data_IF_696119515455
#
_entry.id   IF_696119515455
#
_cell.length_a   1.000
_cell.length_b   1.000
_cell.length_c   1.000
_cell.angle_alpha   90.00
_cell.angle_beta   90.00
_cell.angle_gamma   90.00
#
_symmetry.space_group_name_H-M   'P 1'
#
loop_
_entity.id
_entity.type
_entity.pdbx_description
1 polymer ?
#
# COMPACT_ATOMS: atom_id res chain seq x y z
N UNK A 1 17.89 -12.77 4.15
CA UNK A 1 17.46 -11.99 4.92
C UNK A 1 17.51 -11.53 6.37
N UNK A 2 18.28 -12.57 6.92
CA UNK A 2 17.88 -12.11 8.73
C UNK A 2 17.23 -12.23 9.72
N UNK A 3 15.95 -11.93 9.01
CA UNK A 3 14.68 -11.88 9.75
C UNK A 3 14.57 -13.19 11.09
N UNK A 4 14.56 -13.29 12.46
CA UNK A 4 13.78 -13.79 13.21
C UNK A 4 12.83 -14.38 12.92
N UNK A 5 12.67 -16.03 12.73
CA UNK A 5 11.31 -16.34 13.13
C UNK A 5 10.84 -17.56 13.91
N UNK A 6 10.40 -17.57 14.58
CA UNK A 6 9.61 -18.24 15.83
C UNK A 6 8.62 -19.24 15.11
N UNK A 7 8.56 -20.77 15.28
CA UNK A 7 7.84 -21.94 15.21
C UNK A 7 7.35 -21.55 16.59
N UNK A 8 5.59 -21.59 16.49
CA UNK A 8 4.70 -21.74 17.76
C UNK A 8 3.79 -22.74 17.54
N UNK A 9 3.24 -23.63 18.23
CA UNK A 9 2.55 -24.48 18.73
C UNK A 9 1.10 -23.68 18.75
N UNK A 10 0.11 -24.32 18.27
CA UNK A 10 -1.52 -23.64 18.19
C UNK A 10 -1.69 -23.38 19.28
N UNK A 11 -1.32 -23.52 20.17
CA UNK A 11 -1.83 -23.20 21.96
C UNK A 11 -1.16 -21.99 21.99
N UNK A 12 0.30 -21.48 21.78
CA UNK A 12 1.20 -20.49 21.84
C UNK A 12 0.33 -19.10 21.29
N UNK A 13 0.27 -19.51 19.78
CA UNK A 13 -0.28 -18.87 18.86
C UNK A 13 -1.59 -18.03 19.54
N UNK A 14 -2.62 -19.41 20.06
CA UNK A 14 -3.72 -18.73 20.46
C UNK A 14 -4.09 -17.80 21.95
N UNK A 15 -2.56 -18.46 22.93
CA UNK A 15 -2.29 -17.52 23.88
C UNK A 15 -1.81 -16.33 23.58
N UNK A 16 -1.12 -15.69 22.67
CA UNK A 16 -1.12 -14.73 22.32
C UNK A 16 -2.16 -13.83 21.56
N UNK A 17 -2.85 -14.23 20.65
CA UNK A 17 -4.18 -13.67 20.00
C UNK A 17 -5.55 -14.43 20.84
N UNK A 18 -6.28 -13.30 21.36
CA UNK A 18 -7.24 -14.21 22.00
C UNK A 18 -8.73 -14.61 21.41
N UNK A 19 -8.74 -13.85 20.04
CA UNK A 19 -9.81 -14.05 19.28
C UNK A 19 -9.22 -14.94 17.87
N UNK A 20 -7.96 -15.35 18.23
CA UNK A 20 -7.61 -16.57 16.93
C UNK A 20 -8.56 -18.34 17.13
N UNK A 21 -9.43 -18.59 16.38
CA UNK A 21 -9.90 -19.68 16.20
C UNK A 21 -8.78 -20.77 15.34
N UNK A 22 -8.31 -21.48 15.43
CA UNK A 22 -7.35 -22.72 14.72
C UNK A 22 -7.38 -23.89 15.96
N UNK A 23 -7.15 -25.10 15.02
CA UNK A 23 -6.49 -26.09 15.83
C UNK A 23 -5.47 -26.64 15.86
N UNK A 24 -5.34 -27.53 16.56
CA UNK A 24 -3.78 -27.97 17.14
C UNK A 24 -3.41 -28.47 15.73
N UNK A 25 -3.66 -28.91 14.77
CA UNK A 25 -2.77 -29.22 13.36
C UNK A 25 -2.22 -27.84 13.21
N UNK A 26 -2.63 -26.11 13.34
CA UNK A 26 -2.34 -25.42 12.62
C UNK A 26 -0.42 -24.79 12.69
N UNK A 27 -0.06 -25.11 11.91
CA UNK A 27 1.06 -24.31 11.70
C UNK A 27 1.39 -22.93 12.17
N UNK A 28 2.17 -22.42 12.78
CA UNK A 28 2.09 -20.66 13.04
C UNK A 28 3.37 -20.02 13.27
N UNK A 29 3.88 -19.54 12.40
CA UNK A 29 4.85 -18.67 12.34
C UNK A 29 5.16 -17.31 13.23
N UNK A 30 5.81 -16.61 14.18
CA UNK A 30 5.84 -15.58 14.96
C UNK A 30 7.07 -14.90 14.40
N UNK A 31 7.01 -13.19 13.93
CA UNK A 31 8.20 -12.63 13.36
C UNK A 31 7.98 -11.75 14.35
N UNK A 32 8.85 -11.76 15.66
CA UNK A 32 8.52 -10.90 16.76
C UNK A 32 9.36 -9.62 16.66
N UNK A 33 9.68 -9.09 15.10
CA UNK A 33 10.41 -7.72 14.77
C UNK A 33 9.20 -7.29 13.62
N UNK A 34 8.06 -8.14 13.42
CA UNK A 34 7.45 -7.19 12.20
C UNK A 34 6.30 -6.58 13.30
N UNK A 35 5.53 -6.02 12.55
CA UNK A 35 4.60 -5.41 13.47
C UNK A 35 3.66 -4.36 12.12
N UNK A 36 2.94 -3.20 12.50
CA UNK A 36 2.07 -2.79 11.86
C UNK A 36 2.08 -0.97 12.30
N UNK A 37 1.63 -0.11 11.44
CA UNK A 37 2.37 1.04 11.89
C UNK A 37 0.86 1.89 11.45
N UNK A 38 0.31 2.97 11.65
CA UNK A 38 -0.45 4.14 11.39
C UNK A 38 0.01 4.79 10.36
N UNK A 39 -0.89 4.41 9.30
CA UNK A 39 -0.09 5.35 8.07
C UNK A 39 -0.07 6.82 7.65
N UNK A 40 -0.90 6.88 8.15
CA UNK A 40 -1.27 8.73 8.20
C UNK A 40 -0.10 9.54 8.90
N UNK A 41 0.20 8.71 10.33
CA UNK A 41 1.18 9.42 11.31
C UNK A 41 2.42 9.01 10.82
N UNK A 42 2.50 7.90 9.77
CA UNK A 42 4.21 7.54 9.25
C UNK A 42 4.16 9.01 8.15
N UNK A 43 3.37 8.27 7.01
CA UNK A 43 3.50 9.83 6.15
C UNK A 43 3.62 10.92 6.42
N UNK A 44 3.15 11.61 7.46
CA UNK A 44 2.78 12.72 8.71
C UNK A 44 4.36 13.49 9.13
N UNK A 45 5.10 12.27 9.94
CA UNK A 45 6.14 12.03 10.29
C UNK A 45 7.22 11.73 9.39
N UNK A 46 7.26 11.13 7.98
CA UNK A 46 8.20 11.83 6.93
C UNK A 46 8.17 13.22 6.79
N UNK A 47 6.81 13.90 6.39
CA UNK A 47 6.85 15.15 5.84
C UNK A 47 7.24 16.10 6.92
N UNK A 48 6.99 15.70 8.19
CA UNK A 48 7.93 16.50 9.27
C UNK A 48 9.65 16.37 9.38
N UNK A 49 10.12 15.12 8.71
CA UNK A 49 11.28 15.01 9.00
C UNK A 49 12.24 15.59 7.63
N UNK A 50 11.57 15.97 6.39
CA UNK A 50 11.95 16.21 5.07
C UNK A 50 11.90 17.91 5.42
N UNK A 51 10.85 18.83 5.96
CA UNK A 51 11.02 20.07 6.18
C UNK A 51 12.38 20.50 7.56
N UNK A 52 11.85 19.27 8.63
CA UNK A 52 13.18 19.82 9.53
C UNK A 52 14.78 19.54 8.75
N UNK A 53 14.83 19.03 7.37
CA UNK A 53 16.15 18.57 6.42
C UNK A 53 16.09 19.57 5.21
N UNK A 54 15.39 21.07 5.72
CA UNK A 54 15.05 22.00 4.71
C UNK A 54 14.94 21.68 3.32
N UNK A 55 14.18 20.61 3.55
CA UNK A 55 13.41 20.50 2.11
C UNK A 55 11.93 21.56 1.23
N UNK A 56 12.03 21.87 0.79
CA UNK A 56 10.41 22.45 0.16
C UNK A 56 9.25 21.84 0.27
N UNK A 57 8.99 21.51 1.20
CA UNK A 57 7.65 20.38 1.27
C UNK A 57 6.33 21.23 1.05
N UNK A 58 6.12 21.05 -0.07
CA UNK A 58 4.29 21.63 -0.12
C UNK A 58 3.26 20.96 -0.73
N UNK A 59 2.45 20.87 0.21
CA UNK A 59 1.09 20.49 0.09
C UNK A 59 -0.12 21.76 -0.16
N UNK A 60 -1.13 21.04 -1.70
CA UNK A 60 -1.82 21.62 -1.98
C UNK A 60 -1.43 22.08 -3.74
N UNK A 61 -0.25 21.80 -4.38
CA UNK A 61 0.49 21.89 -5.11
C UNK A 61 -0.02 20.76 -5.99
N UNK A 62 -0.55 20.98 -6.88
CA UNK A 62 -0.85 19.91 -8.30
C UNK A 62 0.20 19.74 -9.15
N UNK A 63 0.67 18.82 -9.70
CA UNK A 63 2.10 18.72 -10.52
C UNK A 63 0.63 18.14 -11.89
N UNK A 64 0.85 19.06 -12.64
CA UNK A 64 -0.03 18.84 -14.23
C UNK A 64 0.83 17.92 -15.35
N UNK A 65 1.87 17.96 -15.28
CA UNK A 65 2.98 17.65 -16.24
C UNK A 65 4.56 17.42 -15.66
N UNK A 66 5.29 16.92 -16.71
CA UNK A 66 6.80 16.88 -16.56
C UNK A 66 7.29 16.94 -17.31
N UNK A 67 7.86 18.74 -17.87
CA UNK A 67 9.00 19.09 -19.35
C UNK A 67 10.00 18.32 -19.16
N UNK A 68 10.93 18.22 -20.45
CA UNK A 68 11.74 17.32 -21.31
C UNK A 68 12.36 18.71 -22.37
N UNK A 69 13.70 18.16 -22.52
CA UNK A 69 14.37 19.12 -22.97
C UNK A 69 15.90 17.85 -23.72
N UNK A 70 15.68 17.92 -24.74
CA UNK A 70 16.58 16.94 -25.53
C UNK A 70 16.80 15.77 -25.00
N UNK A 71 16.09 14.93 -24.67
CA UNK A 71 15.61 13.68 -24.03
C UNK A 71 16.06 13.88 -22.68
N UNK A 72 16.22 14.76 -21.71
CA UNK A 72 15.79 15.04 -20.58
C UNK A 72 15.02 15.74 -19.66
N UNK A 73 14.96 15.24 -18.44
CA UNK A 73 14.12 16.19 -18.03
C UNK A 73 14.65 17.41 -17.23
N UNK A 74 13.46 18.52 -17.41
CA UNK A 74 14.02 19.73 -17.04
C UNK A 74 12.93 20.64 -15.88
N UNK A 75 11.98 19.66 -15.51
CA UNK A 75 11.02 20.03 -14.52
C UNK A 75 10.04 19.94 -14.75
N UNK A 76 9.08 20.04 -13.77
CA UNK A 76 7.29 19.82 -13.91
C UNK A 76 6.43 21.28 -13.82
N UNK A 77 5.63 21.20 -14.36
CA UNK A 77 4.85 22.18 -14.06
C UNK A 77 3.20 22.00 -12.92
N UNK A 78 3.24 22.48 -12.17
CA UNK A 78 2.50 22.47 -10.87
C UNK A 78 1.62 24.23 -11.39
N UNK A 79 0.64 24.13 -10.03
CA UNK A 79 -0.22 25.00 -9.68
C UNK A 79 0.23 26.13 -9.56
N UNK A 80 1.05 26.03 -9.20
CA UNK A 80 2.13 27.50 -8.66
C UNK A 80 3.44 27.73 -9.34
N UNK A 81 3.47 26.93 -10.84
CA UNK A 81 4.41 27.86 -11.75
C UNK A 81 4.74 26.29 -12.03
N UNK A 82 6.39 27.01 -12.84
CA UNK A 82 7.10 25.71 -12.91
C UNK A 82 8.26 25.92 -12.11
N UNK A 83 8.22 24.27 -12.40
CA UNK A 83 9.89 24.03 -10.96
C UNK A 83 10.45 23.24 -11.72
N UNK A 84 12.14 24.15 -11.78
CA UNK A 84 13.13 23.40 -13.00
C UNK A 84 13.62 22.34 -11.80
N UNK A 85 14.37 21.21 -12.22
CA UNK A 85 14.55 20.00 -11.83
C UNK A 85 15.67 19.06 -13.03
N UNK A 86 17.03 19.01 -12.77
CA UNK A 86 17.38 17.64 -13.44
C UNK A 86 16.94 16.18 -13.24
N UNK A 87 15.75 16.19 -12.10
CA UNK A 87 15.40 14.37 -11.58
C UNK A 87 14.23 14.80 -11.08
N UNK A 88 13.10 14.23 -11.74
CA UNK A 88 11.39 14.11 -11.45
C UNK A 88 11.19 12.63 -11.11
N UNK A 89 11.20 12.36 -9.39
CA UNK A 89 10.64 11.14 -8.90
C UNK A 89 8.84 10.90 -9.47
N UNK A 90 8.12 10.16 -9.66
CA UNK A 90 7.48 9.84 -9.54
C UNK A 90 6.48 9.26 -9.01
N UNK A 91 5.72 9.64 -7.94
CA UNK A 91 5.39 8.74 -6.59
C UNK A 91 3.93 9.12 -6.72
N UNK A 92 2.84 9.60 -7.92
CA UNK A 92 1.57 9.86 -7.81
C UNK A 92 0.90 9.09 -7.50
N UNK A 93 1.28 7.29 -6.96
CA UNK A 93 0.52 6.68 -6.63
C UNK A 93 -0.62 5.95 -7.99
N UNK A 94 -2.06 6.11 -7.69
CA UNK A 94 -2.81 5.73 -8.78
C UNK A 94 -2.66 6.97 -10.36
N UNK A 95 -2.19 7.94 -10.23
CA UNK A 95 -2.18 9.11 -11.33
C UNK A 95 -0.81 8.76 -11.89
N UNK A 96 0.40 8.25 -11.28
CA UNK A 96 1.87 8.07 -12.13
C UNK A 96 1.88 7.49 -13.01
N UNK A 97 0.20 6.67 -13.77
CA UNK A 97 0.26 6.26 -15.15
C UNK A 97 -0.14 7.82 -15.89
N UNK A 98 -0.66 8.67 -15.67
CA UNK A 98 -1.24 9.48 -16.20
C UNK A 98 0.11 10.50 -16.37
N UNK A 99 1.16 10.95 -15.40
CA UNK A 99 2.32 11.91 -15.87
C UNK A 99 3.36 11.15 -16.56
N UNK A 100 3.38 9.78 -16.85
CA UNK A 100 4.29 8.90 -17.52
C UNK A 100 3.64 8.84 -18.73
N UNK A 101 2.90 8.90 -19.14
CA UNK A 101 2.05 8.43 -20.66
C UNK A 101 2.55 9.99 -21.14
N UNK A 102 2.53 11.03 -20.72
CA UNK A 102 2.80 12.37 -21.51
C UNK A 102 4.50 12.51 -22.36
N UNK A 103 5.13 11.66 -21.61
CA UNK A 103 6.57 11.14 -21.94
C UNK A 103 7.08 9.56 -22.60
N UNK A 104 5.62 9.14 -22.70
CA UNK A 104 5.90 7.54 -24.00
C UNK A 104 6.08 6.85 -22.82
N UNK A 105 5.57 7.03 -21.89
CA UNK A 105 5.66 5.24 -21.11
C UNK A 105 4.20 5.40 -20.68
N UNK A 106 3.78 4.05 -21.21
CA UNK A 106 2.34 3.92 -20.33
C UNK A 106 2.29 2.60 -19.41
N UNK A 107 3.05 2.88 -18.22
CA UNK A 107 2.73 2.13 -16.63
C UNK A 107 1.81 1.01 -16.75
N UNK A 108 2.14 -0.48 -17.02
CA UNK A 108 0.63 -1.41 -16.81
C UNK A 108 -0.01 -1.25 -15.18
N UNK A 109 -0.37 -0.30 -14.84
CA UNK A 109 -1.10 -0.08 -13.46
C UNK A 109 -2.52 0.03 -13.70
N UNK A 110 -3.35 -0.35 -12.33
CA UNK A 110 -4.53 0.46 -11.99
C UNK A 110 -4.64 0.47 -10.83
N UNK A 111 -5.56 1.43 -10.57
CA UNK A 111 -6.24 1.59 -9.73
C UNK A 111 -7.37 0.87 -9.01
N UNK A 112 -7.05 -0.49 -8.30
CA UNK A 112 -8.16 -1.44 -7.66
C UNK A 112 -8.54 -0.85 -6.32
N UNK A 113 -9.77 -1.15 -6.07
CA UNK A 113 -10.08 -1.36 -4.88
C UNK A 113 -9.54 -2.23 -3.89
N UNK A 114 -8.84 -2.00 -2.72
CA UNK A 114 -9.20 -2.25 -1.77
C UNK A 114 -9.33 -2.41 -0.38
N UNK A 115 -9.45 -3.04 0.48
CA UNK A 115 -11.01 -2.69 1.18
C UNK A 115 -10.49 -3.03 2.77
N UNK A 116 -10.95 -2.98 3.64
CA UNK A 116 -11.11 -3.74 4.96
C UNK A 116 -11.73 -3.26 5.78
N UNK A 117 -12.53 -3.88 6.95
CA UNK A 117 -13.45 -3.62 8.15
C UNK A 117 -13.10 -3.65 9.37
N UNK A 118 -13.81 -2.48 10.26
CA UNK A 118 -13.52 -2.61 11.50
C UNK A 118 -15.14 -3.05 12.48
N UNK A 119 -14.89 -4.05 13.07
CA UNK A 119 -15.75 -4.89 13.98
C UNK A 119 -16.04 -3.51 14.92
N UNK A 120 -17.33 -3.93 15.73
CA UNK A 120 -17.64 -2.97 17.47
C UNK A 120 -16.33 -3.73 18.30
N UNK A 121 -16.78 -3.48 19.21
CA UNK A 121 -15.74 -3.28 20.41
C UNK A 121 -15.46 -4.62 21.26
N UNK A 122 -14.87 -5.21 21.64
CA UNK A 122 -14.76 -6.40 21.96
C UNK A 122 -13.13 -6.39 23.00
N UNK A 123 -13.46 -7.05 24.32
CA UNK A 123 -12.16 -7.03 25.53
C UNK A 123 -11.04 -8.48 24.26
N UNK A 124 -11.61 -8.97 23.55
CA UNK A 124 -10.64 -10.37 22.81
C UNK A 124 -10.07 -9.09 21.76
N UNK A 125 -10.36 -8.45 21.32
CA UNK A 125 -9.65 -7.33 20.42
C UNK A 125 -8.63 -6.38 21.02
N UNK A 126 -8.22 -6.88 21.59
CA UNK A 126 -6.60 -6.16 21.90
C UNK A 126 -5.65 -5.50 20.99
N UNK A 127 -5.23 -4.36 20.46
CA UNK A 127 -4.59 -3.68 19.78
C UNK A 127 -2.77 -3.92 20.22
N UNK A 128 -2.50 -4.85 21.45
CA UNK A 128 -1.30 -4.99 21.92
C UNK A 128 -0.99 -6.41 21.26
N UNK A 129 -1.72 -7.38 21.12
CA UNK A 129 -1.45 -8.42 20.12
C UNK A 129 -1.09 -8.10 18.97
N UNK A 130 -0.57 -9.75 18.10
CA UNK A 130 0.28 -9.40 17.11
C UNK A 130 -1.01 -9.36 16.14
N UNK A 131 -0.43 -8.70 14.95
CA UNK A 131 -1.59 -8.94 13.72
C UNK A 131 -0.85 -10.28 13.29
N UNK A 132 -2.13 -10.98 12.41
CA UNK A 132 -2.14 -11.74 11.81
C UNK A 132 -2.47 -12.39 10.37
N UNK A 133 -2.08 -12.96 9.96
CA UNK A 133 -1.64 -13.06 8.28
C UNK A 133 -2.54 -14.72 8.21
N UNK A 134 -3.37 -14.85 7.48
CA UNK A 134 -4.03 -15.80 7.19
C UNK A 134 -3.83 -16.52 5.43
N UNK A 135 -2.84 -17.03 5.34
CA UNK A 135 -2.90 -17.07 3.99
C UNK A 135 -3.68 -18.63 3.48
N UNK A 136 -4.16 -18.96 3.79
CA UNK A 136 -5.30 -20.18 3.82
C UNK A 136 -6.80 -19.25 3.10
N UNK A 137 -6.61 -18.41 3.69
CA UNK A 137 -8.31 -17.87 3.94
C UNK A 137 -7.44 -16.93 3.26
N UNK A 138 -7.19 -15.33 2.05
CA UNK A 138 -6.21 -14.53 1.82
C UNK A 138 -6.85 -13.52 2.35
N UNK A 139 -6.86 -13.28 4.27
CA UNK A 139 -7.13 -12.58 5.06
C UNK A 139 -6.13 -11.98 5.77
N UNK A 140 -6.25 -11.03 6.63
CA UNK A 140 -5.41 -10.29 7.63
C UNK A 140 -6.22 -9.50 8.77
N UNK A 141 -6.03 -9.51 9.64
CA UNK A 141 -6.70 -8.87 11.12
C UNK A 141 -5.79 -8.64 12.09
N UNK A 142 -5.99 -7.68 12.77
CA UNK A 142 -5.61 -7.02 14.57
C UNK A 142 -6.47 -6.11 15.16
N UNK A 143 -5.97 -5.64 16.63
CA UNK A 143 -6.52 -5.03 16.80
C UNK A 143 -6.81 -3.96 16.67
N UNK A 144 -7.55 -2.87 16.59
CA UNK A 144 -7.72 -1.48 15.96
C UNK A 144 -8.77 -0.95 16.91
N UNK A 145 -8.64 -0.05 17.94
CA UNK A 145 -9.51 1.15 19.10
C UNK A 145 -10.44 0.41 19.52
N UNK A 146 -10.27 -1.26 20.31
CA UNK A 146 -10.80 -2.41 20.36
C UNK A 146 -11.79 -3.26 19.57
N UNK A 147 -11.80 -2.48 18.67
CA UNK A 147 -12.69 -3.73 17.49
C UNK A 147 -11.59 -4.27 16.67
N UNK A 148 -11.53 -5.25 15.87
CA UNK A 148 -10.84 -6.28 15.22
C UNK A 148 -10.83 -5.68 14.02
N UNK A 149 -9.78 -4.93 13.04
CA UNK A 149 -9.93 -4.45 11.64
C UNK A 149 -9.27 -5.87 10.99
N UNK A 150 -9.78 -5.90 10.11
CA UNK A 150 -9.75 -7.07 8.67
C UNK A 150 -9.91 -7.39 7.37
N UNK A 151 -8.81 -7.49 6.78
CA UNK A 151 -8.86 -7.60 5.39
C UNK A 151 -9.21 -8.49 4.46
N UNK A 152 -10.00 -8.37 3.89
CA UNK A 152 -10.32 -9.93 2.54
C UNK A 152 -10.10 -9.86 1.39
N UNK A 153 -9.14 -10.61 1.18
CA UNK A 153 -8.33 -10.42 -0.31
C UNK A 153 -9.44 -11.49 -1.86
N UNK A 154 -9.79 -12.25 -1.20
CA UNK A 154 -10.99 -12.96 -2.15
C UNK A 154 -11.89 -12.69 -2.74
N UNK A 155 -12.39 -11.29 -2.95
CA UNK A 155 -13.39 -10.78 -3.64
C UNK A 155 -13.11 -10.09 -4.85
N UNK A 156 -14.23 -9.77 -5.97
CA UNK A 156 -13.92 -9.02 -7.14
C UNK A 156 -13.37 -7.98 -6.40
N UNK A 157 -12.40 -7.04 -6.83
CA UNK A 157 -11.41 -6.24 -6.30
C UNK A 157 -11.99 -5.26 -7.77
N UNK A 158 -12.77 -4.39 -8.37
CA UNK A 158 -13.06 -3.08 -9.35
C UNK A 158 -12.04 -2.39 -9.73
N UNK A 159 -11.56 -2.19 -10.69
CA UNK A 159 -10.35 -1.39 -11.25
C UNK A 159 -11.06 -0.16 -11.53
N UNK A 160 -10.55 1.14 -11.80
CA UNK A 160 -11.08 2.48 -12.12
C UNK A 160 -9.81 2.96 -13.12
N UNK A 161 -10.11 3.83 -13.83
CA UNK A 161 -9.78 4.26 -14.90
C UNK A 161 -9.26 5.88 -14.32
N UNK A 162 -7.60 5.69 -13.59
CA UNK A 162 -7.31 6.99 -13.17
C UNK A 162 -7.50 8.64 -13.44
N UNK A 163 -7.95 8.47 -14.52
CA UNK A 163 -8.53 10.06 -14.84
C UNK A 163 -10.07 10.46 -14.69
N UNK A 164 -10.83 9.44 -13.95
CA UNK A 164 -12.13 9.24 -13.52
C UNK A 164 -11.75 9.54 -11.65
N UNK A 165 -11.08 9.32 -10.91
CA UNK A 165 -10.50 9.32 -9.99
C UNK A 165 -11.17 10.90 -9.44
N UNK A 166 -11.96 11.00 -8.54
CA UNK A 166 -11.91 12.28 -7.43
C UNK A 166 -10.69 12.69 -7.22
N UNK A 167 -10.81 14.30 -6.81
CA UNK A 167 -9.43 14.67 -6.41
C UNK A 167 -9.33 14.19 -4.99
N UNK A 168 -10.32 14.75 -3.91
CA UNK A 168 -10.55 13.65 -2.71
C UNK A 168 -11.24 12.62 -2.72
N UNK A 169 -10.33 11.91 -2.33
CA UNK A 169 -10.64 10.72 -2.26
C UNK A 169 -11.75 9.94 -1.42
N UNK A 170 -11.92 10.85 -0.55
CA UNK A 170 -12.73 10.55 0.16
C UNK A 170 -14.29 10.25 0.11
N UNK A 171 -14.39 10.79 -1.03
CA UNK A 171 -15.66 10.92 -1.97
C UNK A 171 -15.68 9.97 -2.44
N UNK A 172 -14.53 9.07 -3.24
CA UNK A 172 -14.21 7.79 -3.92
C UNK A 172 -15.62 6.78 -3.49
N UNK A 173 -16.51 6.52 -4.33
CA UNK A 173 -17.59 5.32 -4.00
C UNK A 173 -17.39 4.14 -5.02
N UNK A 174 -16.81 2.89 -4.81
CA UNK A 174 -16.83 1.77 -5.96
C UNK A 174 -18.94 1.44 -6.05
N UNK A 175 -18.75 1.54 -7.12
CA UNK A 175 -20.25 1.62 -7.46
C UNK A 175 -20.86 -0.18 -7.52
N UNK A 176 -19.82 -0.69 -7.71
CA UNK A 176 -19.81 -2.13 -7.69
C UNK A 176 -20.66 -2.96 -6.37
N UNK A 177 -19.88 -2.47 -5.26
CA UNK A 177 -20.27 -2.81 -4.04
C UNK A 177 -19.95 -1.82 -2.82
N UNK A 178 -20.77 -1.03 -3.06
CA UNK A 178 -20.08 0.63 -2.24
C UNK A 178 -20.20 0.79 -0.69
N UNK A 179 -20.26 -0.42 -0.26
CA UNK A 179 -20.65 -0.61 1.26
C UNK A 179 -19.61 -1.77 1.53
N UNK A 180 -19.20 -2.55 0.43
CA UNK A 180 -18.47 -4.22 0.95
C UNK A 180 -19.31 -5.31 1.45
N UNK A 181 -20.54 -5.01 1.49
CA UNK A 181 -21.31 -6.07 2.12
C UNK A 181 -21.43 -7.36 1.58
N UNK A 182 -21.33 -7.55 -0.01
CA UNK A 182 -21.36 -8.19 -1.30
C UNK A 182 -20.12 -9.34 -0.66
N UNK A 183 -19.08 -8.41 -1.20
CA UNK A 183 -17.39 -8.78 -0.79
C UNK A 183 -17.44 -9.76 0.56
N UNK A 184 -17.94 -8.93 1.97
CA UNK A 184 -18.21 -9.92 3.24
C UNK A 184 -19.03 -11.40 3.09
N UNK A 185 -20.31 -11.16 2.62
CA UNK A 185 -21.04 -11.98 2.39
C UNK A 185 -20.08 -13.08 2.21
N UNK A 186 -19.53 -13.11 0.71
CA UNK A 186 -19.19 -13.87 0.38
C UNK A 186 -17.52 -14.45 0.80
N UNK A 187 -16.82 -13.43 1.48
CA UNK A 187 -15.37 -13.95 2.06
C UNK A 187 -15.38 -14.08 3.40
N UNK A 188 -16.24 -13.69 4.58
CA UNK A 188 -16.87 -13.05 5.89
C UNK A 188 -17.01 -15.03 6.27
N UNK A 189 -17.41 -15.42 6.16
CA UNK A 189 -17.54 -17.15 6.29
C UNK A 189 -16.15 -17.99 6.13
N UNK A 190 -15.69 -17.74 5.23
CA UNK A 190 -14.11 -18.76 5.34
C UNK A 190 -13.07 -17.73 6.43
N UNK A 191 -12.91 -16.35 6.90
CA UNK A 191 -12.93 -16.07 7.72
C UNK A 191 -12.88 -16.01 9.18
N UNK A 192 -14.75 -16.00 9.44
CA UNK A 192 -15.41 -16.75 10.57
C UNK A 192 -14.57 -17.91 11.12
N UNK A 193 -14.22 -18.90 10.49
CA UNK A 193 -13.73 -20.32 10.91
C UNK A 193 -12.28 -20.37 11.68
N UNK A 194 -11.85 -18.94 11.30
CA UNK A 194 -10.49 -18.49 12.42
C UNK A 194 -10.86 -17.29 13.28
N UNK A 195 -12.01 -16.44 13.25
CA UNK A 195 -12.48 -15.54 14.26
C UNK A 195 -14.16 -16.18 14.80
N UNK A 196 -14.22 -16.97 15.33
CA UNK A 196 -15.68 -17.45 15.96
C UNK A 196 -16.44 -16.18 15.95
N UNK A 197 -15.58 -15.35 17.13
CA UNK A 197 -16.08 -14.27 17.05
C UNK A 197 -17.17 -13.32 16.19
N UNK A 198 -16.63 -13.44 14.89
CA UNK A 198 -17.86 -13.06 14.23
C UNK A 198 -19.06 -13.59 13.69
N UNK A 199 -19.20 -14.70 14.43
CA UNK A 199 -20.95 -15.06 14.42
C UNK A 199 -21.34 -14.03 15.29
N UNK A 200 -20.95 -12.99 16.21
CA UNK A 200 -21.81 -12.44 17.32
C UNK A 200 -21.11 -10.87 17.35
N UNK A 201 -20.34 -10.42 16.46
CA UNK A 201 -19.82 -9.42 16.38
C UNK A 201 -19.98 -8.18 15.30
N UNK A 202 -21.08 -7.37 15.52
CA UNK A 202 -21.27 -6.46 13.94
C UNK A 202 -20.23 -5.56 13.53
N UNK A 203 -20.46 -5.26 12.47
CA UNK A 203 -19.18 -4.49 11.56
C UNK A 203 -19.35 -3.21 11.95
N UNK A 204 -18.76 -2.57 13.02
CA UNK A 204 -18.67 -0.91 12.62
C UNK A 204 -18.73 0.02 11.69
N UNK A 205 -17.31 -0.10 10.93
CA UNK A 205 -16.49 0.25 9.52
C UNK A 205 -16.40 -0.12 9.01
N UNK A 206 -16.81 0.08 7.77
CA UNK A 206 -16.76 -0.15 6.56
C UNK A 206 -14.95 0.93 5.77
N UNK A 207 -14.25 0.73 5.40
CA UNK A 207 -13.17 1.35 4.42
C UNK A 207 -12.47 0.99 3.45
N UNK A 208 -12.98 1.54 2.20
CA UNK A 208 -11.66 1.41 1.33
C UNK A 208 -11.53 2.52 0.21
N UNK A 209 -10.72 2.24 -0.67
CA UNK A 209 -9.79 3.46 -1.34
C UNK A 209 -9.30 2.50 -2.65
N UNK A 210 -8.29 3.29 -3.53
CA UNK A 210 -7.88 2.64 -4.64
C UNK A 210 -6.40 2.58 -4.21
N UNK A 211 -6.18 1.28 -4.59
CA UNK A 211 -4.60 0.59 -4.44
C UNK A 211 -4.01 0.44 -5.98
N UNK A 212 -2.82 0.40 -6.05
CA UNK A 212 -2.24 1.00 -7.52
C UNK A 212 -1.33 -0.53 -7.57
N UNK A 213 -2.23 -1.38 -8.49
CA UNK A 213 -1.73 -2.61 -8.79
C UNK A 213 -1.39 -2.49 -10.02
N UNK A 214 -0.06 -3.63 -10.53
CA UNK A 214 0.60 -4.20 -11.68
C UNK A 214 0.06 -5.78 -12.12
N UNK A 215 0.21 -5.85 -13.31
CA UNK A 215 -0.06 -7.15 -13.64
C UNK A 215 0.41 -8.51 -13.11
N UNK A 216 1.74 -8.41 -12.92
CA UNK A 216 2.90 -9.28 -12.00
C UNK A 216 2.90 -9.10 -10.46
N UNK A 217 2.19 -8.20 -9.79
CA UNK A 217 2.24 -8.14 -8.18
C UNK A 217 3.27 -7.22 -7.88
N UNK A 218 4.37 -6.84 -8.57
CA UNK A 218 5.19 -6.13 -8.28
C UNK A 218 5.06 -4.86 -8.64
N UNK A 219 6.37 -3.77 -7.63
CA UNK A 219 6.18 -2.47 -7.64
C UNK A 219 7.06 -1.83 -8.96
N UNK A 220 6.68 -1.19 -9.75
CA UNK A 220 7.35 0.12 -10.78
C UNK A 220 8.00 0.58 -9.88
N UNK A 221 9.38 0.51 -10.26
CA UNK A 221 10.73 1.05 -8.97
C UNK A 221 11.88 1.46 -10.00
N UNK A 222 12.39 2.67 -10.53
CA UNK A 222 13.19 2.58 -11.33
C UNK A 222 13.43 3.52 -12.39
N UNK A 223 14.62 4.21 -13.03
CA UNK A 223 14.72 4.86 -14.50
C UNK A 223 13.53 3.93 -15.27
N UNK A 224 13.06 5.64 -15.95
CA UNK A 224 12.30 5.31 -17.58
C UNK A 224 13.33 5.72 -18.69
N UNK A 225 14.06 4.44 -19.17
CA UNK A 225 14.52 4.25 -20.58
C UNK A 225 14.39 4.95 -21.27
N UNK A 226 15.12 6.24 -21.83
CA UNK A 226 14.46 7.48 -23.27
C UNK A 226 14.47 8.43 -22.49
N UNK A 227 14.11 8.82 -21.04
CA UNK A 227 14.30 9.94 -20.51
C UNK A 227 15.00 10.39 -19.65
N UNK A 228 16.40 11.01 -19.60
CA UNK A 228 17.10 10.98 -18.37
C UNK A 228 16.65 12.28 -17.18
N UNK A 229 16.66 11.62 -15.99
CA UNK A 229 16.23 12.03 -15.23
C UNK A 229 14.70 11.86 -14.67
N UNK A 230 14.20 10.89 -15.32
CA UNK A 230 12.87 10.29 -14.86
C UNK A 230 12.59 8.97 -14.03
N UNK A 231 12.09 9.35 -13.18
CA UNK A 231 12.39 7.58 -12.18
C UNK A 231 10.42 7.50 -12.18
N UNK A 232 9.93 6.66 -11.29
CA UNK A 232 8.94 6.36 -10.41
C UNK A 232 8.91 5.24 -10.00
N UNK A 233 8.64 5.45 -8.97
CA UNK A 233 8.00 4.33 -8.08
C UNK A 233 6.56 4.45 -7.46
N UNK A 234 5.92 3.44 -8.22
CA UNK A 234 4.47 3.37 -8.05
C UNK A 234 3.86 1.45 -8.14
N UNK A 235 2.60 1.50 -8.35
CA UNK A 235 2.10 0.06 -8.51
C UNK A 235 2.46 -1.04 -7.24
N UNK A 236 2.16 -0.18 -6.13
CA UNK A 236 3.02 -0.70 -4.97
C UNK A 236 2.09 -1.98 -4.13
N UNK A 237 0.86 -2.45 -5.20
CA UNK A 237 0.32 -4.04 -4.52
C UNK A 237 -0.17 -3.87 -3.00
N UNK A 238 -0.30 -2.45 -2.68
CA UNK A 238 -1.19 -3.04 -1.52
C UNK A 238 0.17 -2.96 -0.34
N UNK A 239 1.27 -2.82 -0.65
CA UNK A 239 2.55 -3.04 0.21
C UNK A 239 3.51 -1.90 0.19
N UNK A 240 2.56 -0.40 -0.16
CA UNK A 240 3.48 0.84 -0.13
C UNK A 240 3.99 1.23 1.13
N UNK A 241 3.45 1.40 2.25
CA UNK A 241 3.65 1.44 3.44
C UNK A 241 4.96 0.60 3.93
N UNK A 242 4.88 -0.60 3.94
CA UNK A 242 6.11 -1.30 4.62
C UNK A 242 7.21 -1.63 3.66
N UNK A 243 7.33 -1.08 2.34
CA UNK A 243 8.51 -1.41 1.53
C UNK A 243 9.11 0.26 1.32
N UNK A 244 8.21 1.36 2.26
CA UNK A 244 8.17 3.02 2.02
C UNK A 244 10.34 3.29 1.80
N UNK A 245 10.62 2.87 3.27
CA UNK A 245 12.08 3.13 3.74
C UNK A 245 12.86 2.32 2.42
N UNK A 246 12.60 1.46 2.16
CA UNK A 246 13.63 0.67 1.02
C UNK A 246 13.28 1.52 -0.25
N UNK A 247 12.10 1.71 -0.63
CA UNK A 247 12.04 2.40 -1.87
C UNK A 247 12.80 3.88 -2.38
N UNK A 248 12.39 4.66 -1.21
CA UNK A 248 13.08 5.82 -0.69
C UNK A 248 14.97 5.83 -1.19
N UNK A 249 15.41 4.62 -0.19
CA UNK A 249 16.82 4.38 0.04
C UNK A 249 16.66 4.25 -1.67
N UNK A 250 16.37 2.86 -2.19
CA UNK A 250 17.06 2.75 -3.74
C UNK A 250 16.84 4.03 -4.77
N UNK A 251 15.40 4.93 -4.32
CA UNK A 251 15.73 6.18 -5.14
C UNK A 251 16.61 6.97 -4.98
N UNK A 252 17.71 7.56 -3.65
CA UNK A 252 17.97 8.23 -3.31
C UNK A 252 19.68 7.56 -3.82
N UNK A 253 19.82 6.31 -3.80
CA UNK A 253 21.22 5.64 -4.53
C UNK A 253 20.73 5.65 -5.63
N UNK A 254 20.28 5.53 -6.73
CA UNK A 254 19.85 5.38 -8.11
C UNK A 254 20.08 7.26 -8.47
N UNK A 255 19.67 7.98 -7.55
CA UNK A 255 20.11 9.44 -8.04
C UNK A 255 21.64 9.67 -7.74
N UNK A 256 22.19 9.28 -6.38
CA UNK A 256 23.50 10.17 -6.24
C UNK A 256 24.16 9.05 -6.52
N UNK A 257 24.57 8.23 -7.13
CA UNK A 257 25.60 7.10 -6.95
C UNK A 257 24.99 6.47 -8.65
N UNK A 258 23.71 6.43 -9.20
CA UNK A 258 23.44 5.75 -10.39
C UNK A 258 23.11 4.37 -10.21
N UNK A 259 23.36 3.72 -9.65
CA UNK A 259 22.90 2.47 -9.06
C UNK A 259 22.58 2.11 -7.62
N UNK A 260 21.50 1.27 -7.18
CA UNK A 260 20.66 1.03 -6.29
C UNK A 260 21.66 -0.80 -5.47
N UNK A 261 22.16 -0.42 -3.56
CA UNK A 261 22.45 -1.61 -3.52
C UNK A 261 21.18 -2.42 -3.37
N UNK A 262 19.93 -2.82 -3.90
CA UNK A 262 18.83 -3.37 -3.85
C UNK A 262 18.88 -3.98 -5.28
N UNK A 263 18.56 -5.15 -5.93
CA UNK A 263 18.23 -5.93 -6.38
C UNK A 263 16.77 -5.42 -7.75
N UNK A 264 17.38 -4.72 -8.51
CA UNK A 264 15.85 -3.49 -8.91
C UNK A 264 15.54 -4.39 -10.03
N UNK A 265 15.58 -5.72 -11.02
CA UNK A 265 15.24 -6.05 -11.68
C UNK A 265 14.23 -6.39 -12.05
N UNK A 266 13.23 -7.25 -10.72
CA UNK A 266 11.95 -7.68 -10.98
C UNK A 266 11.09 -6.22 -11.01
N UNK A 267 11.30 -5.32 -10.35
CA UNK A 267 10.32 -3.55 -10.20
C UNK A 267 10.62 -2.74 -11.65
N UNK A 268 11.90 -3.07 -12.26
CA UNK A 268 11.99 -1.98 -13.45
C UNK A 268 10.63 -2.01 -14.29
N UNK A 269 10.56 -0.56 -14.79
CA UNK A 269 9.73 0.26 -15.38
C UNK A 269 9.54 -0.32 -17.23
N UNK A 270 10.35 -0.63 -17.41
CA UNK A 270 10.62 -1.83 -18.93
C UNK A 270 10.66 -3.14 -18.98
N UNK A 271 9.96 -3.75 -17.72
CA UNK A 271 10.08 -5.40 -17.40
C UNK A 271 9.08 -5.88 -18.38
N UNK A 272 8.09 -5.02 -18.94
CA UNK A 272 6.96 -5.48 -19.53
C UNK A 272 6.75 -5.49 -21.20
#
# INVERSE_FOLDING_TARGET
IGEVAEELSAAEARARVKWLGIDDSARCVFLPRAGYVDSYRLATAYGAAVKARGVDFRVGVEVSGVSTRDGCVSGVETSDGFIESPWVVNCAGPWAGILSAELGWHLPMAPVRSQYWITETREEFDAQQPMVFLPDVPAYARGEVGGLLFGLRGGPSPARDPRVLPRDLSELQFEEDPSGWETLAVAGESFARFCPLMESVGVSHYVSGPSSYTPDGNFILGACPGVDGYLVASGCCGSGIAASGGVGRALAELITKGESSFDLGIFRPDRF
#
